data_IF_681734146075
#
_entry.id   IF_681734146075
#
_cell.length_a   1.000
_cell.length_b   1.000
_cell.length_c   1.000
_cell.angle_alpha   90.00
_cell.angle_beta   90.00
_cell.angle_gamma   90.00
#
_symmetry.space_group_name_H-M   'P 1'
#
loop_
_entity.id
_entity.type
_entity.pdbx_description
1 polymer ?
#
# COMPACT_ATOMS: atom_id res chain seq x y z
N UNK A 1 -52.64 27.31 -18.53
CA UNK A 1 -51.62 26.32 -18.70
C UNK A 1 -50.55 26.92 -18.17
N UNK A 2 -50.14 26.53 -16.48
CA UNK A 2 -48.64 26.99 -16.29
C UNK A 2 -47.64 25.31 -16.05
N UNK A 3 -47.02 25.35 -16.65
CA UNK A 3 -45.80 24.30 -16.37
C UNK A 3 -45.49 24.53 -15.06
N UNK A 4 -45.65 23.43 -13.54
CA UNK A 4 -44.71 23.42 -13.00
C UNK A 4 -43.03 22.70 -13.17
N UNK A 5 -42.28 23.58 -12.73
CA UNK A 5 -40.88 23.40 -12.90
C UNK A 5 -41.03 22.59 -12.25
N UNK A 6 -40.28 20.78 -12.55
CA UNK A 6 -39.48 19.93 -11.83
C UNK A 6 -38.69 20.44 -11.03
N UNK A 7 -38.27 20.95 -9.95
CA UNK A 7 -36.83 20.50 -9.01
C UNK A 7 -36.69 19.61 -8.83
N UNK A 8 -35.47 18.66 -8.88
CA UNK A 8 -34.82 18.09 -8.22
C UNK A 8 -35.02 17.76 -6.93
N UNK A 9 -35.70 16.45 -6.66
CA UNK A 9 -35.94 16.26 -4.87
C UNK A 9 -34.42 16.05 -4.31
N UNK A 10 -33.81 17.26 -3.79
CA UNK A 10 -32.80 16.92 -2.82
C UNK A 10 -33.44 15.83 -2.04
N UNK A 11 -32.32 14.52 -1.49
CA UNK A 11 -32.81 13.77 -1.12
C UNK A 11 -32.76 14.19 0.61
N UNK A 12 -33.25 14.27 1.16
CA UNK A 12 -33.33 14.11 2.62
C UNK A 12 -33.53 12.66 2.77
N UNK A 13 -32.07 12.41 3.48
CA UNK A 13 -32.10 11.48 4.13
C UNK A 13 -30.61 10.99 4.77
N UNK A 14 -29.79 11.58 5.31
CA UNK A 14 -28.53 11.55 5.36
C UNK A 14 -27.80 12.41 6.77
N UNK A 15 -27.98 13.02 7.91
CA UNK A 15 -28.01 13.51 8.53
C UNK A 15 -27.36 12.31 9.77
N UNK A 16 -26.26 11.99 10.64
CA UNK A 16 -26.07 11.18 11.52
C UNK A 16 -25.63 10.26 10.74
N UNK A 17 -25.65 9.54 10.03
CA UNK A 17 -24.92 8.23 9.37
C UNK A 17 -23.76 8.80 9.78
N UNK A 18 -22.56 7.76 9.86
CA UNK A 18 -20.92 7.91 10.16
C UNK A 18 -20.70 7.55 9.18
N UNK A 19 -19.23 7.96 8.25
CA UNK A 19 -19.23 8.03 7.05
C UNK A 19 -18.46 6.88 6.74
N UNK A 20 -17.91 6.27 7.30
CA UNK A 20 -17.61 4.80 7.17
C UNK A 20 -18.80 4.18 6.59
N UNK A 21 -19.66 4.50 7.09
CA UNK A 21 -21.15 3.44 6.04
C UNK A 21 -21.46 3.62 5.23
N UNK A 22 -21.63 5.06 4.74
CA UNK A 22 -21.57 5.72 3.68
C UNK A 22 -20.73 4.96 2.64
N UNK A 23 -19.56 4.82 2.99
CA UNK A 23 -18.16 4.55 2.18
C UNK A 23 -18.28 3.16 1.73
N UNK A 24 -18.64 2.12 2.96
CA UNK A 24 -19.07 0.75 2.72
C UNK A 24 -20.33 0.34 2.50
N UNK A 25 -21.24 1.01 2.17
CA UNK A 25 -22.70 1.12 1.05
C UNK A 25 -22.37 1.39 0.01
N UNK A 26 -21.00 2.26 -0.44
CA UNK A 26 -20.62 2.15 -1.95
C UNK A 26 -20.08 1.33 -2.41
N UNK A 27 -19.01 0.92 -1.61
CA UNK A 27 -18.46 -0.29 -1.64
C UNK A 27 -18.80 -1.83 -2.29
N UNK A 28 -20.07 -2.06 -1.13
CA UNK A 28 -20.72 -3.12 -1.45
C UNK A 28 -22.18 -2.60 -2.53
N UNK A 29 -22.16 -1.47 -2.93
CA UNK A 29 -23.55 -1.36 -3.66
C UNK A 29 -22.25 -1.81 -5.48
N UNK A 30 -21.35 -1.89 -5.49
CA UNK A 30 -20.44 -1.94 -6.47
C UNK A 30 -19.64 -3.74 -6.71
N UNK A 31 -20.26 -4.37 -5.72
CA UNK A 31 -19.75 -5.47 -5.41
C UNK A 31 -18.54 -6.03 -5.47
N UNK A 32 -17.93 -4.91 -5.07
CA UNK A 32 -16.13 -4.99 -4.62
C UNK A 32 -15.76 -5.21 -3.30
N UNK A 33 -14.24 -6.07 -3.18
CA UNK A 33 -13.98 -6.33 -2.10
C UNK A 33 -13.20 -4.99 -1.39
N UNK A 34 -13.01 -5.07 -0.23
CA UNK A 34 -12.81 -4.18 0.59
C UNK A 34 -11.67 -5.02 1.81
N UNK A 35 -10.54 -6.03 1.58
CA UNK A 35 -9.84 -6.41 2.72
C UNK A 35 -8.73 -4.96 3.00
N UNK A 36 -8.00 -5.77 4.37
CA UNK A 36 -7.09 -4.38 4.63
C UNK A 36 -6.41 -4.02 3.83
N UNK A 37 -5.60 -4.84 2.81
CA UNK A 37 -4.46 -4.66 1.40
C UNK A 37 -5.34 -4.35 0.31
N UNK A 38 -6.88 -3.91 -0.12
CA UNK A 38 -7.14 -3.29 -0.78
C UNK A 38 -7.16 -1.98 -0.86
N UNK A 39 -6.84 -1.12 -2.29
CA UNK A 39 -7.43 0.15 -2.47
C UNK A 39 -8.85 0.84 -2.57
N UNK A 40 -9.24 1.80 -2.00
CA UNK A 40 -10.32 1.78 -1.82
C UNK A 40 -10.76 3.09 -2.26
N UNK A 41 -9.74 3.94 -3.03
CA UNK A 41 -9.77 5.44 -3.34
C UNK A 41 -10.97 5.88 -4.29
N UNK A 42 -11.52 5.08 -5.23
CA UNK A 42 -12.50 5.09 -6.03
C UNK A 42 -13.80 5.56 -5.17
N UNK A 43 -13.80 5.15 -3.90
CA UNK A 43 -15.11 5.56 -2.80
C UNK A 43 -15.02 6.14 -2.01
N UNK A 44 -13.84 6.98 -1.86
CA UNK A 44 -13.90 8.38 -0.96
C UNK A 44 -14.11 9.58 -1.82
N UNK A 45 -14.94 9.68 -1.25
CA UNK A 45 -15.15 11.59 -1.95
C UNK A 45 -14.51 12.51 -1.13
N UNK A 46 -14.32 13.56 -2.06
CA UNK A 46 -14.28 14.93 -1.39
C UNK A 46 -14.56 15.27 -0.24
N UNK A 47 -13.67 15.24 1.18
CA UNK A 47 -13.95 15.97 2.32
C UNK A 47 -14.23 14.42 3.33
N UNK A 48 -14.38 13.37 2.62
CA UNK A 48 -14.42 12.33 3.62
C UNK A 48 -13.50 11.43 3.83
N UNK A 49 -12.48 11.21 3.25
CA UNK A 49 -11.03 11.16 4.61
C UNK A 49 -11.15 12.06 6.43
N UNK A 50 -11.36 13.22 5.98
CA UNK A 50 -11.12 14.24 7.42
C UNK A 50 -12.25 13.70 8.10
N UNK A 51 -13.14 13.72 7.43
CA UNK A 51 -14.80 13.49 8.42
C UNK A 51 -14.51 11.12 9.20
N UNK A 52 -13.74 10.35 8.27
CA UNK A 52 -13.24 9.56 8.39
C UNK A 52 -12.23 9.45 9.89
N UNK A 53 -10.90 10.81 9.38
CA UNK A 53 -10.28 10.60 10.80
C UNK A 53 -10.93 10.93 11.69
N UNK A 54 -12.07 11.73 12.39
CA UNK A 54 -12.59 12.22 12.86
C UNK A 54 -13.57 10.88 14.03
N UNK A 55 -13.83 9.84 12.89
CA UNK A 55 -14.35 8.96 13.77
C UNK A 55 -13.65 8.56 13.76
N UNK A 56 -12.58 7.48 13.37
CA UNK A 56 -11.39 6.64 13.77
C UNK A 56 -11.40 7.25 14.71
N UNK A 57 -10.21 8.68 14.95
CA UNK A 57 -9.92 9.54 16.17
C UNK A 57 -10.95 8.36 17.63
N UNK A 58 -12.39 9.07 17.41
CA UNK A 58 -13.27 8.68 18.11
C UNK A 58 -13.45 7.09 19.03
N UNK A 59 -12.81 6.36 17.86
CA UNK A 59 -12.62 5.20 17.96
C UNK A 59 -11.57 4.69 18.80
N UNK A 60 -10.71 5.45 18.35
CA UNK A 60 -9.12 5.38 19.36
C UNK A 60 -9.27 5.79 20.78
N UNK A 61 -10.21 6.97 20.97
CA UNK A 61 -10.05 7.15 22.14
C UNK A 61 -10.91 6.06 23.01
N UNK A 62 -11.98 5.73 22.31
CA UNK A 62 -12.92 4.43 23.20
C UNK A 62 -11.92 3.28 23.61
N UNK A 63 -10.51 2.95 22.78
CA UNK A 63 -9.77 2.16 22.92
C UNK A 63 -8.91 2.50 24.13
N UNK A 64 -8.54 3.89 24.13
CA UNK A 64 -7.66 4.25 25.40
C UNK A 64 -8.42 3.98 26.67
N UNK A 65 -9.41 4.79 26.37
CA UNK A 65 -10.80 4.32 27.58
C UNK A 65 -10.82 3.10 28.52
N UNK A 66 -10.88 2.00 27.66
CA UNK A 66 -10.96 0.63 27.68
C UNK A 66 -9.54 -0.31 28.03
N UNK A 67 -8.84 0.38 27.79
CA UNK A 67 -7.16 0.12 28.51
C UNK A 67 -6.75 0.77 30.26
N UNK A 68 -7.97 1.85 30.22
CA UNK A 68 -7.97 2.80 31.67
C UNK A 68 -6.75 3.78 31.67
N UNK A 69 -6.36 4.51 30.36
CA UNK A 69 -5.02 5.42 30.26
C UNK A 69 -5.88 6.89 30.78
N UNK A 70 -5.62 7.35 31.71
CA UNK A 70 -6.52 8.86 31.70
C UNK A 70 -5.82 9.82 30.66
N UNK A 71 -6.14 9.77 29.58
CA UNK A 71 -5.64 10.80 28.70
C UNK A 71 -6.43 11.62 29.20
N UNK A 72 -7.10 12.36 29.54
CA UNK A 72 -7.54 13.85 30.28
C UNK A 72 -6.82 14.46 31.04
N UNK A 73 -5.96 13.85 32.01
CA UNK A 73 -4.73 14.50 33.03
C UNK A 73 -3.23 14.20 32.62
N UNK A 74 -3.55 13.27 31.56
CA UNK A 74 -1.38 12.72 31.17
C UNK A 74 -1.92 13.90 29.82
N UNK A 75 -0.59 14.80 30.27
CA UNK A 75 -0.15 15.59 28.85
C UNK A 75 0.53 14.83 27.50
N UNK A 76 1.22 13.77 27.63
CA UNK A 76 2.24 13.14 26.93
C UNK A 76 0.81 12.26 25.93
N UNK A 77 -0.34 11.63 26.70
CA UNK A 77 -1.68 10.98 25.92
C UNK A 77 -2.95 11.73 26.04
N UNK A 78 -2.71 13.14 25.97
CA UNK A 78 -4.07 13.53 25.50
C UNK A 78 -4.26 13.84 24.11
N UNK A 79 -3.39 13.67 22.72
CA UNK A 79 -3.90 14.13 21.73
C UNK A 79 -3.40 12.35 21.19
N UNK A 80 -3.18 11.03 21.90
CA UNK A 80 -2.81 9.64 21.06
C UNK A 80 -3.84 9.60 20.22
N UNK A 81 -5.11 9.36 20.52
CA UNK A 81 -6.20 9.12 19.14
C UNK A 81 -5.86 9.82 17.94
N UNK A 82 -5.98 11.19 18.32
CA UNK A 82 -5.82 11.64 16.64
C UNK A 82 -4.30 11.79 15.89
N UNK A 83 -3.73 11.36 16.61
CA UNK A 83 -2.18 11.21 16.32
C UNK A 83 -2.06 9.21 15.63
N UNK A 84 -2.99 8.74 16.17
CA UNK A 84 -3.19 7.36 15.91
C UNK A 84 -4.30 7.52 14.67
N UNK A 85 -5.51 8.00 14.93
CA UNK A 85 -6.21 8.45 13.63
C UNK A 85 -5.40 8.60 12.21
N UNK A 86 -4.57 9.55 12.49
CA UNK A 86 -3.66 10.56 11.52
C UNK A 86 -2.39 9.53 10.81
N UNK A 87 -1.80 8.65 11.54
CA UNK A 87 -0.98 8.11 11.17
C UNK A 87 -1.51 6.97 10.36
N UNK A 88 -2.84 6.44 10.68
CA UNK A 88 -3.65 5.24 9.94
C UNK A 88 -3.65 5.79 8.22
N UNK A 89 -4.64 7.02 8.68
CA UNK A 89 -4.97 7.43 7.51
C UNK A 89 -4.65 8.17 6.56
N UNK A 90 -3.44 8.92 7.22
CA UNK A 90 -2.91 9.55 6.52
C UNK A 90 -1.17 9.55 5.74
N UNK A 91 -0.75 8.11 6.72
CA UNK A 91 0.59 8.12 6.62
C UNK A 91 0.80 6.50 6.59
N UNK A 92 0.79 5.75 7.28
CA UNK A 92 0.65 4.50 7.29
C UNK A 92 0.06 3.12 6.58
N UNK A 93 -1.21 3.99 6.19
CA UNK A 93 -2.00 3.24 5.08
C UNK A 93 -2.63 3.90 4.48
N UNK A 94 -1.99 4.98 4.37
CA UNK A 94 -2.48 6.05 3.06
C UNK A 94 -2.61 5.60 1.73
N UNK A 95 -1.50 4.20 1.55
CA UNK A 95 -1.96 3.61 -0.41
C UNK A 95 -2.93 3.14 -0.11
N UNK A 96 -4.21 2.71 1.05
CA UNK A 96 -5.78 2.31 1.01
C UNK A 96 -6.64 3.31 0.68
N UNK A 97 -6.20 4.59 0.78
CA UNK A 97 -7.25 5.81 0.63
C UNK A 97 -6.83 6.85 -1.01
N UNK A 98 -5.58 6.72 -1.03
CA UNK A 98 -5.34 7.37 -2.54
C UNK A 98 -4.64 6.62 -3.64
N UNK A 99 -5.49 7.40 -4.87
CA UNK A 99 -5.43 6.74 -6.17
C UNK A 99 -3.79 6.33 -5.82
N UNK A 100 -3.00 5.13 -6.98
CA UNK A 100 -2.35 4.97 -7.37
C UNK A 100 -1.52 6.41 -8.12
N UNK A 101 -0.35 6.20 -8.04
CA UNK A 101 0.72 7.38 -8.20
C UNK A 101 0.65 7.21 -9.89
N UNK A 102 0.84 8.33 -10.17
CA UNK A 102 1.27 8.43 -12.17
C UNK A 102 2.49 7.94 -12.08
N UNK A 103 3.02 7.32 -13.35
CA UNK A 103 4.34 6.81 -13.97
C UNK A 103 4.56 7.68 -14.79
N UNK A 104 5.42 8.43 -14.69
CA UNK A 104 6.24 9.03 -15.92
C UNK A 104 7.10 7.76 -17.09
N UNK A 105 6.83 8.16 -18.27
CA UNK A 105 7.26 7.08 -19.17
C UNK A 105 8.46 7.98 -20.10
N UNK A 106 9.47 7.35 -20.49
CA UNK A 106 10.22 8.06 -21.10
C UNK A 106 10.69 7.46 -22.59
N UNK A 107 10.66 7.90 -23.68
CA UNK A 107 10.75 6.91 -24.90
C UNK A 107 12.33 6.63 -24.85
N UNK A 108 12.21 4.82 -25.46
CA UNK A 108 13.32 4.25 -25.12
C UNK A 108 14.04 4.41 -26.96
N UNK A 109 14.93 5.80 -26.62
CA UNK A 109 15.28 5.97 -28.17
C UNK A 109 16.45 4.99 -28.19
N UNK A 110 17.19 4.21 -27.05
CA UNK A 110 18.17 3.79 -27.49
C UNK A 110 18.06 1.65 -27.59
N UNK A 111 16.32 1.58 -27.89
CA UNK A 111 15.89 0.10 -27.81
C UNK A 111 16.48 -0.34 -26.34
N UNK A 112 16.54 -0.20 -25.59
CA UNK A 112 17.11 -0.57 -24.53
C UNK A 112 16.31 -2.30 -23.92
N UNK A 113 17.04 -3.24 -23.86
CA UNK A 113 16.56 -4.38 -23.62
C UNK A 113 17.29 -5.21 -22.97
N UNK A 114 18.09 -4.66 -22.43
CA UNK A 114 19.15 -5.67 -21.40
C UNK A 114 18.38 -5.27 -20.00
N UNK A 115 19.07 -6.27 -18.71
CA UNK A 115 18.41 -5.99 -17.24
C UNK A 115 18.82 -5.70 -16.94
N UNK A 116 17.79 -4.62 -16.10
CA UNK A 116 17.96 -3.40 -15.16
C UNK A 116 17.33 -3.42 -13.65
N UNK A 117 18.02 -3.59 -12.73
CA UNK A 117 18.05 -4.18 -11.40
C UNK A 117 17.62 -2.62 -10.71
N UNK A 118 16.43 -2.09 -10.19
CA UNK A 118 15.97 -1.27 -9.24
C UNK A 118 16.23 -1.66 -8.05
N UNK A 119 16.88 -1.17 -6.73
CA UNK A 119 16.82 -1.44 -4.94
C UNK A 119 18.39 -1.07 -4.80
N UNK A 120 18.73 -1.60 -3.52
CA UNK A 120 17.18 -1.77 -2.79
C UNK A 120 16.39 -0.62 -2.25
N UNK A 121 15.22 -0.82 -2.27
CA UNK A 121 14.13 0.19 -1.90
C UNK A 121 13.55 -0.41 -0.67
N UNK A 122 13.62 0.45 0.38
CA UNK A 122 13.37 0.79 1.27
C UNK A 122 11.95 0.64 1.83
N UNK A 123 11.32 -0.61 2.40
CA UNK A 123 9.76 -0.55 1.86
C UNK A 123 9.51 -0.19 3.56
N UNK A 124 8.20 0.04 3.93
CA UNK A 124 7.54 0.20 5.16
C UNK A 124 5.93 -0.01 5.11
N UNK A 125 5.69 -1.42 6.11
CA UNK A 125 4.05 -1.13 5.76
C UNK A 125 3.78 -1.78 7.51
N UNK A 126 2.54 -2.48 7.46
CA UNK A 126 2.40 -2.88 8.57
C UNK A 126 1.66 -4.82 8.61
N UNK A 127 1.78 -5.57 9.50
CA UNK A 127 1.27 -6.58 9.27
C UNK A 127 -0.45 -6.46 9.51
N UNK A 128 -1.24 -6.81 8.14
CA UNK A 128 -2.86 -6.63 8.65
C UNK A 128 -3.27 -8.03 9.82
N UNK A 129 -2.66 -8.45 10.42
CA UNK A 129 -2.82 -9.14 11.61
C UNK A 129 -2.99 -8.38 12.94
N UNK A 130 -2.06 -7.88 12.61
CA UNK A 130 -1.52 -7.05 13.96
C UNK A 130 -1.35 -5.54 14.23
N UNK A 131 -1.04 -5.38 13.31
CA UNK A 131 -0.53 -3.71 12.47
C UNK A 131 0.55 -3.43 13.02
N UNK A 132 1.61 -4.30 13.57
CA UNK A 132 2.88 -4.00 14.15
C UNK A 132 3.43 -3.94 12.43
N UNK A 133 4.55 -2.89 12.21
CA UNK A 133 5.50 -2.66 11.30
C UNK A 133 6.27 -3.93 10.87
N UNK A 134 6.52 -3.43 9.32
CA UNK A 134 6.81 -4.53 8.28
C UNK A 134 8.04 -3.58 7.82
N UNK A 135 9.32 -4.18 8.14
CA UNK A 135 10.33 -3.22 7.50
C UNK A 135 11.02 -4.00 6.16
N UNK A 136 11.48 -3.81 5.90
CA UNK A 136 12.30 -4.36 4.19
C UNK A 136 12.94 -3.86 3.24
N UNK A 137 12.88 -4.90 2.76
CA UNK A 137 14.17 -4.16 1.19
C UNK A 137 13.42 -5.06 0.10
N UNK A 138 13.48 -4.14 -0.62
CA UNK A 138 12.74 -4.88 -2.30
C UNK A 138 13.66 -4.49 -3.37
N UNK A 139 13.76 -5.70 -4.13
CA UNK A 139 14.46 -5.27 -5.70
C UNK A 139 14.16 -5.86 -6.54
N UNK A 140 14.15 -5.09 -7.43
CA UNK A 140 13.14 -5.05 -8.66
C UNK A 140 13.83 -5.47 -10.14
N UNK A 141 13.88 -6.05 -10.81
CA UNK A 141 14.81 -6.53 -11.84
C UNK A 141 13.58 -6.36 -12.80
N UNK A 142 13.91 -5.62 -14.09
CA UNK A 142 13.44 -5.89 -15.11
C UNK A 142 14.00 -5.75 -16.57
N UNK A 143 13.13 -6.51 -17.48
CA UNK A 143 13.37 -6.71 -18.68
C UNK A 143 12.59 -5.72 -19.64
N UNK A 144 13.29 -5.01 -20.07
CA UNK A 144 12.03 -4.04 -21.10
C UNK A 144 12.13 -4.69 -21.95
N UNK A 145 11.26 -4.37 -23.01
CA UNK A 145 11.38 -4.51 -24.33
C UNK A 145 11.69 -3.32 -25.47
N UNK A 146 12.70 -3.09 -26.27
CA UNK A 146 13.00 -2.29 -27.57
C UNK A 146 11.56 -1.52 -28.20
N UNK A 147 10.22 -1.98 -27.84
CA UNK A 147 8.78 -1.05 -27.89
C UNK A 147 8.65 -0.21 -26.91
N UNK A 148 8.89 -0.45 -25.66
CA UNK A 148 8.34 -0.25 -24.57
C UNK A 148 9.07 1.37 -23.64
N UNK A 149 8.40 2.07 -23.76
CA UNK A 149 8.67 3.16 -22.39
C UNK A 149 9.89 2.74 -21.27
N UNK A 150 10.83 3.84 -20.67
CA UNK A 150 11.51 3.41 -19.95
C UNK A 150 11.21 4.08 -18.85
N UNK A 151 10.81 3.53 -17.72
CA UNK A 151 10.09 4.14 -16.44
C UNK A 151 11.20 4.87 -15.08
N UNK A 152 10.86 6.48 -14.85
CA UNK A 152 12.11 7.07 -14.03
C UNK A 152 12.17 6.05 -12.98
N UNK A 153 13.05 5.94 -12.39
CA UNK A 153 13.86 5.14 -11.05
C UNK A 153 12.99 5.66 -9.82
N UNK A 154 12.73 6.91 -9.42
CA UNK A 154 11.84 7.17 -8.30
C UNK A 154 10.14 6.51 -8.76
N UNK A 155 9.57 6.41 -9.86
CA UNK A 155 8.33 5.40 -9.82
C UNK A 155 8.09 4.22 -9.24
N UNK A 156 9.36 3.06 -9.38
CA UNK A 156 9.29 1.92 -8.56
C UNK A 156 9.11 2.30 -7.31
N UNK A 157 10.28 3.13 -6.30
CA UNK A 157 9.82 3.64 -5.25
C UNK A 157 8.12 4.04 -4.87
N UNK A 158 8.01 4.77 -5.77
CA UNK A 158 6.71 5.32 -5.41
C UNK A 158 5.76 4.61 -5.33
N UNK A 159 5.70 3.40 -6.12
CA UNK A 159 4.93 2.46 -6.08
C UNK A 159 5.15 1.42 -5.25
N UNK A 160 6.00 0.82 -5.00
CA UNK A 160 6.19 0.37 -3.64
C UNK A 160 5.69 1.03 -2.49
N UNK A 161 6.23 2.26 -2.52
CA UNK A 161 5.62 2.55 -1.24
C UNK A 161 4.36 2.62 -1.01
N UNK A 162 3.01 3.16 -2.34
CA UNK A 162 1.70 2.92 -2.24
C UNK A 162 0.72 1.77 -2.27
N UNK A 163 1.97 0.88 -2.64
CA UNK A 163 1.16 -0.51 -2.36
C UNK A 163 1.55 -1.11 -0.67
N UNK A 164 2.36 -0.97 -0.57
CA UNK A 164 3.12 -1.20 1.33
C UNK A 164 2.85 -0.28 1.95
N UNK A 165 2.33 0.63 1.45
CA UNK A 165 1.17 2.03 2.23
C UNK A 165 -0.28 1.29 2.83
N UNK A 166 -0.54 0.15 3.10
CA UNK A 166 -1.66 -0.32 3.38
C UNK A 166 -1.12 -1.63 4.57
N UNK A 167 -1.95 -1.94 5.09
CA UNK A 167 -1.56 -3.49 5.86
C UNK A 167 -1.54 -4.69 5.12
N UNK A 168 -0.93 -5.12 4.91
CA UNK A 168 -0.04 -6.29 4.32
C UNK A 168 0.11 -7.79 4.90
N UNK A 169 -0.11 -8.58 4.02
CA UNK A 169 0.56 -9.88 4.00
C UNK A 169 1.93 -10.08 3.03
N UNK A 170 2.91 -10.16 2.94
CA UNK A 170 4.09 -10.07 2.38
C UNK A 170 3.81 -10.82 0.85
N UNK A 171 3.54 -12.09 0.84
CA UNK A 171 3.30 -12.62 -0.35
C UNK A 171 2.15 -11.78 -0.56
N UNK A 172 1.17 -11.41 -0.29
CA UNK A 172 0.23 -10.62 -1.22
C UNK A 172 1.12 -9.57 -1.64
N UNK A 173 1.45 -8.60 -1.29
CA UNK A 173 1.73 -7.11 -1.35
C UNK A 173 2.83 -7.35 -2.67
N UNK A 174 4.10 -8.08 -2.77
CA UNK A 174 5.08 -8.43 -3.62
C UNK A 174 4.15 -9.06 -5.02
N UNK A 175 3.19 -9.84 -4.87
CA UNK A 175 2.76 -9.69 -6.03
C UNK A 175 1.68 -8.59 -6.62
N UNK A 176 0.76 -8.10 -5.82
CA UNK A 176 0.48 -6.66 -5.68
C UNK A 176 1.54 -5.66 -6.26
N UNK A 177 2.56 -5.62 -6.09
CA UNK A 177 3.84 -4.75 -6.93
C UNK A 177 3.87 -5.30 -8.04
N UNK A 178 4.17 -6.55 -7.88
CA UNK A 178 4.47 -7.37 -9.74
C UNK A 178 3.43 -6.88 -10.76
N UNK A 179 2.06 -7.18 -10.48
CA UNK A 179 1.22 -6.87 -11.05
C UNK A 179 1.24 -5.36 -11.66
N UNK A 180 0.90 -4.44 -10.36
CA UNK A 180 0.71 -3.69 -10.75
C UNK A 180 1.67 -2.98 -11.89
N UNK A 181 3.27 -2.83 -11.81
CA UNK A 181 4.14 -2.74 -12.39
C UNK A 181 4.24 -3.25 -14.12
N UNK A 182 3.49 -4.71 -13.70
CA UNK A 182 3.49 -5.25 -15.35
C UNK A 182 2.50 -4.23 -16.17
N UNK A 183 1.17 -3.85 -15.28
CA UNK A 183 -0.04 -3.15 -16.19
C UNK A 183 0.65 -1.65 -15.85
N UNK A 184 1.61 -0.90 -15.21
CA UNK A 184 2.07 0.04 -16.11
C UNK A 184 3.44 0.06 -16.94
N UNK A 185 3.93 -1.01 -17.29
CA UNK A 185 5.25 -0.86 -17.87
C UNK A 185 5.49 -2.03 -19.18
N UNK A 186 4.47 -3.01 -18.82
CA UNK A 186 4.32 -3.84 -19.73
C UNK A 186 5.78 -4.46 -20.31
N UNK A 187 6.69 -5.27 -19.11
CA UNK A 187 8.13 -5.39 -19.79
C UNK A 187 7.86 -6.98 -20.26
N UNK A 188 8.83 -7.37 -21.00
CA UNK A 188 9.15 -8.70 -21.36
C UNK A 188 9.07 -9.60 -19.95
N UNK A 189 10.03 -9.16 -18.97
CA UNK A 189 9.98 -9.63 -17.83
C UNK A 189 10.08 -8.70 -16.55
N UNK A 190 9.80 -9.59 -15.31
CA UNK A 190 9.72 -8.49 -14.66
C UNK A 190 10.11 -9.47 -13.45
N UNK A 191 11.04 -9.30 -11.97
CA UNK A 191 11.47 -9.93 -11.05
C UNK A 191 11.26 -9.06 -9.49
N UNK A 192 10.96 -9.74 -9.03
CA UNK A 192 10.97 -8.90 -7.64
C UNK A 192 11.38 -10.02 -6.66
N UNK A 193 12.58 -9.41 -5.62
CA UNK A 193 12.38 -10.09 -4.10
C UNK A 193 12.55 -9.33 -3.26
N UNK A 194 12.07 -9.51 -2.35
CA UNK A 194 11.57 -8.21 -0.94
C UNK A 194 11.90 -9.61 0.58
N UNK A 195 12.93 -8.84 1.10
CA UNK A 195 13.13 -9.47 2.08
C UNK A 195 12.22 -8.59 3.36
N UNK A 196 12.24 -8.85 4.41
CA UNK A 196 11.68 -8.10 5.28
C UNK A 196 11.51 -8.74 6.90
N UNK A 197 12.07 -7.66 7.63
CA UNK A 197 11.22 -8.33 9.48
C UNK A 197 10.14 -8.14 10.07
N UNK A 198 9.82 -8.71 10.57
CA UNK A 198 8.24 -8.47 10.63
C UNK A 198 7.88 -8.17 12.58
N UNK A 199 7.90 -7.05 12.82
CA UNK A 199 7.47 -6.97 14.48
C UNK A 199 6.38 -7.25 15.00
N UNK A 200 5.38 -8.03 13.89
CA UNK A 200 4.56 -9.28 14.93
C UNK A 200 4.92 -10.49 15.69
N UNK A 201 6.15 -10.74 15.19
CA UNK A 201 7.05 -11.57 15.64
C UNK A 201 8.17 -11.13 16.48
N UNK A 202 8.92 -9.87 15.99
CA UNK A 202 9.99 -9.49 16.67
C UNK A 202 9.62 -8.57 17.83
N UNK A 203 8.11 -7.93 18.11
CA UNK A 203 8.33 -7.26 19.50
C UNK A 203 7.36 -7.87 20.51
N UNK A 204 6.72 -8.98 20.15
CA UNK A 204 5.91 -9.34 20.87
C UNK A 204 5.51 -10.93 20.19
N UNK A 205 4.75 -11.92 21.07
CA UNK A 205 4.81 -13.31 21.19
C UNK A 205 6.33 -13.96 21.17
N UNK A 206 6.77 -14.60 19.94
CA UNK A 206 7.48 -15.32 20.11
C UNK A 206 9.12 -14.51 20.06
N UNK A 207 9.08 -13.09 20.11
CA UNK A 207 10.32 -12.20 19.42
C UNK A 207 11.39 -12.45 19.42
N UNK A 208 11.49 -12.85 18.34
CA UNK A 208 12.26 -13.28 17.43
C UNK A 208 12.64 -12.28 16.40
N UNK A 209 14.28 -11.23 16.87
CA UNK A 209 14.68 -10.41 15.99
C UNK A 209 15.26 -10.81 14.89
N UNK A 210 16.08 -11.88 14.66
CA UNK A 210 16.84 -12.55 13.88
C UNK A 210 16.15 -13.10 12.22
N UNK A 211 14.81 -13.52 12.66
CA UNK A 211 13.91 -14.27 11.64
C UNK A 211 13.62 -13.01 10.57
N UNK A 212 13.98 -13.62 9.13
CA UNK A 212 13.59 -12.78 8.30
C UNK A 212 12.53 -12.93 7.35
N UNK A 213 11.47 -12.87 6.85
CA UNK A 213 10.96 -13.68 5.59
C UNK A 213 11.60 -12.79 3.92
N UNK A 214 11.88 -14.06 3.36
CA UNK A 214 12.34 -13.82 1.73
C UNK A 214 11.16 -14.45 1.11
N UNK A 215 10.64 -13.65 -0.13
CA UNK A 215 9.61 -14.11 -0.86
C UNK A 215 10.39 -13.75 -2.55
N UNK A 216 9.95 -13.97 -3.27
CA UNK A 216 10.21 -13.26 -4.90
C UNK A 216 9.18 -13.93 -5.62
N UNK A 217 8.73 -12.74 -6.78
CA UNK A 217 7.98 -13.41 -7.43
C UNK A 217 8.27 -12.61 -9.01
N UNK A 218 8.66 -13.78 -10.20
CA UNK A 218 8.66 -14.20 -11.71
C UNK A 218 7.85 -13.53 -12.00
N UNK A 219 7.66 -12.77 -13.54
CA UNK A 219 6.86 -12.94 -14.40
C UNK A 219 7.30 -12.46 -15.78
N UNK A 220 6.79 -13.28 -16.89
CA UNK A 220 7.74 -12.92 -18.25
C UNK A 220 8.76 -13.64 -18.49
N UNK A 221 9.71 -13.42 -19.23
CA UNK A 221 10.88 -14.03 -19.77
C UNK A 221 11.71 -14.90 -18.59
N UNK A 222 11.51 -14.32 -17.01
CA UNK A 222 12.19 -14.54 -15.63
C UNK A 222 11.64 -15.98 -15.44
N UNK A 223 10.62 -16.10 -16.00
CA UNK A 223 9.87 -17.68 -15.36
C UNK A 223 10.36 -18.71 -16.73
N UNK A 224 10.91 -17.91 -17.58
CA UNK A 224 11.02 -19.28 -18.93
C UNK A 224 12.30 -19.65 -18.99
N UNK A 225 13.81 -18.61 -18.26
CA UNK A 225 14.73 -18.51 -18.32
C UNK A 225 15.35 -18.70 -17.36
N UNK A 226 15.99 -19.79 -16.87
CA UNK A 226 16.55 -20.07 -15.69
C UNK A 226 18.03 -19.37 -15.31
N UNK A 227 18.24 -18.53 -16.61
CA UNK A 227 19.97 -18.13 -16.60
C UNK A 227 20.00 -16.78 -16.15
N UNK A 228 18.62 -16.17 -16.79
CA UNK A 228 18.19 -14.17 -16.10
C UNK A 228 17.71 -14.29 -15.36
N UNK A 229 17.47 -15.66 -14.45
CA UNK A 229 16.84 -15.39 -13.15
C UNK A 229 18.25 -15.37 -12.25
N UNK A 230 19.18 -16.30 -12.63
CA UNK A 230 20.61 -16.68 -11.77
C UNK A 230 21.31 -14.91 -11.71
N UNK A 231 21.28 -14.53 -13.20
CA UNK A 231 21.73 -13.07 -13.64
C UNK A 231 21.57 -12.24 -12.40
N UNK A 232 20.00 -12.37 -12.28
CA UNK A 232 19.40 -11.30 -11.36
C UNK A 232 19.56 -11.00 -10.00
N UNK A 233 19.54 -12.46 -9.45
CA UNK A 233 19.11 -13.17 -8.03
C UNK A 233 20.95 -12.91 -7.59
N UNK A 234 22.06 -13.33 -8.47
CA UNK A 234 23.73 -12.91 -8.55
C UNK A 234 23.92 -11.63 -8.12
N UNK A 235 23.16 -10.38 -8.97
CA UNK A 235 23.49 -9.28 -9.22
C UNK A 235 22.67 -8.53 -7.58
N UNK A 236 21.88 -9.06 -7.11
CA UNK A 236 21.13 -8.68 -5.64
C UNK A 236 22.45 -8.78 -4.58
N UNK A 237 22.80 -7.68 -4.12
CA UNK A 237 23.73 -7.40 -3.15
C UNK A 237 23.37 -8.46 -1.80
N UNK A 238 24.31 -9.83 -1.43
CA UNK A 238 23.97 -10.45 -0.36
C UNK A 238 24.31 -9.55 0.93
N UNK A 239 23.14 -9.44 1.87
CA UNK A 239 23.75 -9.06 2.79
C UNK A 239 24.70 -9.08 3.64
N UNK A 240 25.93 -8.93 3.84
CA UNK A 240 26.61 -9.22 4.94
C UNK A 240 26.31 -8.95 6.16
N UNK A 241 26.67 -9.99 7.05
CA UNK A 241 26.05 -10.20 8.67
C UNK A 241 27.13 -9.19 8.84
N UNK A 242 26.39 -8.36 10.10
CA UNK A 242 27.11 -7.34 10.45
C UNK A 242 27.67 -8.29 11.66
#
# INVERSE_FOLDING_TARGET
MLMKSDTPLQDATDEGTPVSVKIRERINASRKRFNANDNIAQFIEPGELEQLLDEVETKMQGVLDSMVIDTARDHNTNNTARRVAKMYLNEVFKGRYVAAPAVTEFPNAEHLNELMIVGPITVRSACSHHFCPVIGKVWIGVLPNEHTNVIGLSKYARLAEWVMGRPQIQEEAVVQLADLIMEKTSPDGLAIVMEATHFCMGWRGVKDLDSKMINSVMRGVFLKNPDLRREFLSLIPKSTPN
#
